data_IF_761557870649
#
_entry.id   IF_761557870649
#
_cell.length_a   1.000
_cell.length_b   1.000
_cell.length_c   1.000
_cell.angle_alpha   90.00
_cell.angle_beta   90.00
_cell.angle_gamma   90.00
#
_symmetry.space_group_name_H-M   'P 1'
#
loop_
_entity.id
_entity.type
_entity.pdbx_description
1 polymer ?
#
# COMPACT_ATOMS: atom_id res chain seq x y z
N UNK A 1 9.93 8.79 -20.44
CA UNK A 1 11.18 8.42 -19.99
C UNK A 1 11.15 7.31 -18.75
N UNK A 2 10.12 7.60 -17.49
CA UNK A 2 10.22 6.13 -16.36
C UNK A 2 9.54 5.10 -17.42
N UNK A 3 9.18 4.69 -17.81
CA UNK A 3 8.61 3.65 -18.26
C UNK A 3 9.49 2.66 -18.87
N UNK A 4 10.30 3.73 -19.86
CA UNK A 4 11.40 3.05 -20.94
C UNK A 4 12.83 2.22 -19.75
N UNK A 5 12.82 3.32 -18.84
CA UNK A 5 13.60 2.75 -17.86
C UNK A 5 13.21 1.43 -16.64
N UNK A 6 11.94 1.62 -16.68
CA UNK A 6 11.06 0.86 -15.60
C UNK A 6 11.92 -0.75 -16.42
N UNK A 7 11.30 -0.69 -18.08
CA UNK A 7 11.27 -1.76 -18.75
C UNK A 7 12.98 -2.59 -19.04
N UNK A 8 13.89 -1.53 -19.31
CA UNK A 8 15.20 -1.62 -19.13
C UNK A 8 16.05 -2.68 -18.20
N UNK A 9 15.63 -1.99 -17.20
CA UNK A 9 15.30 -2.75 -15.45
C UNK A 9 14.77 -4.19 -15.65
N UNK A 10 14.17 -4.45 -16.41
CA UNK A 10 13.39 -5.73 -16.36
C UNK A 10 14.49 -6.90 -17.89
N UNK A 11 15.44 -6.17 -18.66
CA UNK A 11 15.64 -6.75 -19.62
C UNK A 11 15.10 -6.66 -20.49
N UNK A 12 13.84 -5.47 -20.94
CA UNK A 12 12.92 -5.46 -21.95
C UNK A 12 12.78 -4.23 -22.37
N UNK A 13 14.19 -3.15 -22.56
CA UNK A 13 14.38 -2.50 -23.64
C UNK A 13 14.02 -2.08 -24.75
N UNK A 14 14.11 -2.87 -25.39
CA UNK A 14 13.62 -3.37 -26.78
C UNK A 14 12.59 -3.40 -27.37
N UNK A 15 11.69 -3.66 -26.02
CA UNK A 15 10.10 -4.20 -26.10
C UNK A 15 9.58 -2.57 -25.86
N UNK A 16 10.09 -1.43 -25.60
CA UNK A 16 9.49 -0.15 -25.14
C UNK A 16 9.17 0.94 -26.56
N UNK A 17 8.28 1.12 -27.01
CA UNK A 17 7.62 2.18 -28.00
C UNK A 17 7.02 3.70 -27.13
N UNK A 18 7.68 4.38 -27.25
CA UNK A 18 6.75 5.59 -26.97
C UNK A 18 5.52 5.61 -27.71
N UNK A 19 4.56 6.18 -26.50
CA UNK A 19 3.08 5.97 -26.75
C UNK A 19 2.87 7.31 -26.29
N UNK A 20 2.19 8.11 -27.05
CA UNK A 20 1.39 9.93 -26.12
C UNK A 20 0.18 9.62 -27.23
N UNK A 21 -0.81 10.63 -26.33
CA UNK A 21 -2.27 11.23 -26.59
C UNK A 21 -1.60 11.88 -28.27
N UNK A 22 -2.48 11.80 -29.44
CA UNK A 22 -2.41 13.10 -30.57
C UNK A 22 -2.36 14.46 -29.87
N UNK A 23 -1.92 15.13 -30.45
CA UNK A 23 -1.96 16.60 -30.44
C UNK A 23 -2.81 17.60 -30.47
N UNK A 24 -4.42 16.49 -31.31
CA UNK A 24 -5.47 17.07 -31.21
C UNK A 24 -6.83 16.24 -30.53
N UNK A 25 -6.07 15.79 -29.60
CA UNK A 25 -7.26 14.58 -28.36
C UNK A 25 -8.00 15.67 -27.87
N UNK A 26 -8.94 15.05 -27.81
CA UNK A 26 -10.18 15.79 -26.84
C UNK A 26 -10.67 14.90 -25.92
N UNK A 27 -11.24 15.92 -24.81
CA UNK A 27 -11.53 14.82 -23.87
C UNK A 27 -13.09 15.41 -23.31
N UNK A 28 -13.76 14.35 -22.92
CA UNK A 28 -14.81 14.74 -22.33
C UNK A 28 -15.44 15.97 -20.76
N UNK A 29 -13.98 15.49 -20.13
CA UNK A 29 -14.03 16.15 -19.15
C UNK A 29 -12.49 16.15 -18.53
N UNK A 30 -11.80 17.00 -18.05
CA UNK A 30 -10.59 17.63 -17.61
C UNK A 30 -10.24 18.12 -16.26
N UNK A 31 -9.55 17.16 -15.47
CA UNK A 31 -9.46 17.21 -14.02
C UNK A 31 -7.69 18.30 -13.47
N UNK A 32 -7.88 19.33 -13.33
CA UNK A 32 -6.45 19.63 -13.02
C UNK A 32 -6.17 19.63 -11.71
N UNK A 33 -4.76 19.09 -11.12
CA UNK A 33 -4.57 18.50 -9.69
C UNK A 33 -3.22 19.18 -9.58
N UNK A 34 -3.34 20.14 -8.59
CA UNK A 34 -1.60 20.61 -7.97
C UNK A 34 -1.21 19.96 -7.25
N UNK A 35 -0.27 18.94 -7.77
CA UNK A 35 0.72 18.46 -6.60
C UNK A 35 1.52 18.98 -5.03
N UNK A 36 1.27 20.40 -5.38
CA UNK A 36 2.23 20.77 -4.11
C UNK A 36 1.21 21.36 -2.99
N UNK A 37 -0.26 21.02 -3.16
CA UNK A 37 -1.39 21.35 -2.52
C UNK A 37 -1.67 20.16 -1.87
N UNK A 38 -1.42 19.09 -2.16
CA UNK A 38 -1.96 17.79 -1.90
C UNK A 38 -0.99 17.14 -0.40
N UNK A 39 -2.19 16.80 0.40
CA UNK A 39 -1.59 16.37 2.02
C UNK A 39 -1.59 15.07 2.33
N UNK A 40 -1.45 14.38 3.15
CA UNK A 40 -1.77 12.69 3.34
C UNK A 40 -3.24 12.73 3.43
N UNK A 41 -3.45 11.84 3.05
CA UNK A 41 -5.24 11.63 2.56
C UNK A 41 -5.16 9.91 3.36
N UNK A 42 -6.61 9.82 3.75
CA UNK A 42 -6.63 8.76 4.26
C UNK A 42 -8.85 8.06 3.68
N UNK A 43 -8.63 6.92 3.09
CA UNK A 43 -10.32 6.79 3.27
C UNK A 43 -10.42 6.05 4.28
N UNK A 44 -11.35 6.81 4.53
CA UNK A 44 -12.43 6.29 5.93
C UNK A 44 -13.27 5.41 5.69
N UNK A 45 -13.79 4.67 6.69
CA UNK A 45 -15.00 3.25 6.72
C UNK A 45 -15.88 4.08 5.79
N UNK A 46 -16.86 3.46 5.27
CA UNK A 46 -16.72 1.85 4.12
C UNK A 46 -16.55 2.42 2.69
N UNK A 47 -16.12 3.44 2.15
CA UNK A 47 -16.22 3.84 1.05
C UNK A 47 -14.65 4.52 0.51
N UNK A 48 -14.18 4.27 -0.49
CA UNK A 48 -12.84 4.49 -0.80
C UNK A 48 -12.63 6.21 -1.70
N UNK A 49 -14.07 6.71 -1.46
CA UNK A 49 -14.40 8.15 -1.94
C UNK A 49 -14.60 9.19 -0.35
N UNK A 50 -14.85 8.28 0.53
CA UNK A 50 -14.58 8.56 1.13
C UNK A 50 -13.69 9.15 2.54
N UNK A 51 -12.89 10.85 1.90
CA UNK A 51 -11.41 11.11 1.89
C UNK A 51 -11.29 12.39 2.88
N UNK A 52 -10.40 11.94 3.80
CA UNK A 52 -10.06 13.01 4.88
C UNK A 52 -8.51 13.24 4.83
N UNK A 53 -8.19 14.72 5.38
CA UNK A 53 -6.90 14.29 5.73
C UNK A 53 -6.16 13.49 7.00
N UNK A 54 -5.34 13.20 6.66
CA UNK A 54 -4.63 12.10 7.67
C UNK A 54 -4.98 13.21 9.31
N UNK A 55 -4.84 14.22 8.95
CA UNK A 55 -5.05 14.96 10.67
C UNK A 55 -6.29 14.99 10.93
N UNK A 56 -7.32 14.81 10.37
CA UNK A 56 -8.66 14.61 11.04
C UNK A 56 -9.06 13.32 11.63
N UNK A 57 -8.29 12.21 11.28
CA UNK A 57 -8.48 10.72 12.04
C UNK A 57 -7.34 10.72 12.34
N UNK A 58 -6.54 11.43 12.87
CA UNK A 58 -5.03 11.09 13.82
C UNK A 58 -5.73 11.36 15.04
N UNK A 59 -5.12 9.99 16.46
CA UNK A 59 -5.48 9.94 17.44
C UNK A 59 -6.70 8.78 17.47
N UNK A 60 -7.38 8.42 16.46
CA UNK A 60 -7.76 6.93 15.98
C UNK A 60 -6.99 5.86 16.31
N UNK A 61 -7.16 5.01 17.73
CA UNK A 61 -6.27 3.60 17.58
C UNK A 61 -6.29 3.14 16.86
N UNK A 62 -5.58 2.14 16.72
CA UNK A 62 -5.55 1.24 15.57
C UNK A 62 -5.05 -0.42 16.01
N UNK A 63 -5.57 -1.44 15.98
CA UNK A 63 -5.78 -2.58 16.37
C UNK A 63 -4.74 -3.16 15.09
N UNK A 64 -4.69 -2.75 13.77
CA UNK A 64 -4.22 -4.05 13.06
C UNK A 64 -3.85 -2.49 11.68
N UNK A 65 -2.40 -3.00 11.19
CA UNK A 65 -2.04 -1.68 10.32
C UNK A 65 -1.55 -2.87 9.44
N UNK A 66 -2.00 -3.01 7.82
CA UNK A 66 -1.46 -3.66 6.37
C UNK A 66 -0.80 -2.82 5.37
N UNK A 67 0.09 -3.18 4.87
CA UNK A 67 0.83 -2.44 3.27
C UNK A 67 0.84 -3.48 2.84
N UNK A 68 0.68 -3.20 1.10
CA UNK A 68 0.77 -4.25 0.18
C UNK A 68 0.15 -4.24 -0.96
N UNK A 69 -0.44 -5.59 -1.43
CA UNK A 69 -0.75 -6.08 -2.79
C UNK A 69 -0.65 -5.41 -3.49
N UNK A 70 -1.51 -5.24 -4.26
CA UNK A 70 -1.15 -4.58 -5.93
C UNK A 70 -0.78 -3.57 -5.93
N UNK A 71 -1.50 -2.61 -4.73
CA UNK A 71 -1.32 -1.00 -4.98
C UNK A 71 -0.32 -0.96 -4.38
N UNK A 72 -0.14 -0.85 -3.19
CA UNK A 72 1.46 -0.70 -2.26
C UNK A 72 2.33 -1.96 -1.86
N UNK A 73 2.73 -2.76 -2.82
CA UNK A 73 3.49 -3.93 -2.52
C UNK A 73 4.89 -4.10 -3.25
N UNK A 74 4.42 -2.45 -3.70
CA UNK A 74 6.20 -2.66 -4.82
C UNK A 74 7.30 -2.65 -3.68
N UNK A 75 8.42 -3.04 -4.79
CA UNK A 75 9.90 -2.70 -3.58
C UNK A 75 9.74 -1.05 -3.34
N UNK A 76 9.30 -0.61 -3.55
CA UNK A 76 9.57 1.00 -3.51
C UNK A 76 8.45 1.16 -2.07
N UNK A 77 7.83 1.00 -2.15
CA UNK A 77 6.30 1.22 -1.08
C UNK A 77 7.03 0.16 0.20
N UNK A 78 7.42 -0.89 0.17
CA UNK A 78 7.66 -1.78 1.23
C UNK A 78 9.42 -1.28 1.94
N UNK A 79 10.19 -0.26 0.66
CA UNK A 79 11.34 0.04 1.39
C UNK A 79 11.05 1.28 1.84
N UNK A 80 10.06 1.91 1.80
CA UNK A 80 9.33 3.14 2.43
C UNK A 80 9.02 2.88 3.96
N UNK A 81 8.32 1.72 3.99
CA UNK A 81 7.73 0.89 5.20
C UNK A 81 8.84 0.64 6.09
N UNK A 82 10.08 0.29 5.65
CA UNK A 82 10.78 -0.70 6.21
C UNK A 82 11.62 0.36 7.07
N UNK A 83 12.14 1.61 6.16
CA UNK A 83 12.63 3.00 6.21
C UNK A 83 11.98 3.68 7.57
N UNK A 84 10.71 3.84 7.59
CA UNK A 84 9.75 4.38 8.38
C UNK A 84 9.93 3.91 9.86
N UNK A 85 9.90 2.34 9.97
CA UNK A 85 10.01 1.72 11.48
C UNK A 85 11.48 1.08 11.77
N UNK A 86 12.24 1.66 10.89
CA UNK A 86 14.04 1.38 11.44
C UNK A 86 14.59 1.95 12.65
N UNK A 87 14.71 1.17 13.95
CA UNK A 87 15.31 1.08 14.81
C UNK A 87 13.50 1.72 16.21
N UNK A 88 13.01 1.52 15.41
CA UNK A 88 11.40 1.49 15.90
C UNK A 88 10.79 0.23 16.61
N UNK A 89 9.48 -0.21 16.97
CA UNK A 89 9.20 -0.89 17.60
C UNK A 89 7.60 -1.06 17.39
N UNK A 90 6.91 -1.98 16.99
CA UNK A 90 5.54 -1.81 16.73
C UNK A 90 4.65 -1.91 18.20
N UNK A 91 3.40 -1.53 18.22
CA UNK A 91 3.26 -1.35 19.51
C UNK A 91 2.62 -2.67 20.20
N UNK A 92 2.74 -3.22 20.96
CA UNK A 92 2.41 -4.61 21.34
C UNK A 92 0.70 -5.34 21.15
N UNK A 93 -0.09 -3.78 21.12
CA UNK A 93 -1.73 -4.20 20.89
C UNK A 93 -1.97 -4.13 19.52
N UNK A 94 -0.85 -3.79 18.63
CA UNK A 94 -1.19 -3.58 17.12
C UNK A 94 -0.35 -4.80 16.31
N UNK A 95 -1.47 -5.29 15.67
CA UNK A 95 -0.76 -6.40 14.46
C UNK A 95 -0.16 -5.84 13.33
N UNK A 96 1.05 -5.62 12.85
CA UNK A 96 1.26 -5.02 11.58
C UNK A 96 1.97 -5.63 10.65
N UNK A 97 1.38 -6.16 9.36
CA UNK A 97 1.86 -7.33 8.61
C UNK A 97 1.95 -6.45 7.42
N UNK A 98 2.91 -7.28 6.65
CA UNK A 98 3.72 -6.37 4.88
C UNK A 98 3.46 -7.69 4.14
N UNK A 99 2.60 -7.38 2.74
CA UNK A 99 2.36 -8.06 1.89
C UNK A 99 3.34 -7.46 0.61
N UNK A 100 4.50 -8.16 0.39
CA UNK A 100 4.66 -7.75 -0.79
C UNK A 100 4.39 -8.17 -2.02
N UNK A 101 4.34 -7.65 -3.07
CA UNK A 101 3.49 -7.63 -4.63
C UNK A 101 4.37 -8.63 -4.81
N UNK A 102 6.04 -8.90 -5.11
CA UNK A 102 6.43 -10.62 -5.84
C UNK A 102 6.93 -10.93 -4.89
N UNK A 103 7.62 -12.01 -5.35
CA UNK A 103 8.89 -12.95 -4.85
C UNK A 103 10.23 -12.10 -5.10
N UNK A 104 10.11 -11.41 -6.39
CA UNK A 104 11.36 -10.62 -7.01
C UNK A 104 11.44 -9.42 -6.10
N UNK A 105 10.48 -8.63 -5.55
CA UNK A 105 10.54 -7.57 -4.88
C UNK A 105 10.82 -8.07 -3.11
N UNK A 106 10.25 -9.17 -2.74
CA UNK A 106 10.69 -9.84 -1.78
C UNK A 106 12.38 -9.88 -1.48
N UNK A 107 12.69 -10.62 -2.54
CA UNK A 107 14.17 -10.96 -2.63
C UNK A 107 15.25 -10.36 -2.69
N UNK A 108 14.95 -8.91 -3.13
CA UNK A 108 15.48 -7.42 -3.12
C UNK A 108 15.63 -7.13 -1.89
N UNK A 109 14.44 -7.04 -1.17
CA UNK A 109 14.41 -6.68 0.35
C UNK A 109 15.38 -7.00 1.19
N UNK A 110 15.53 -8.35 1.26
CA UNK A 110 15.74 -9.30 1.70
C UNK A 110 17.45 -9.58 2.02
N UNK A 111 17.78 -8.77 0.33
CA UNK A 111 18.89 -9.05 0.03
C UNK A 111 19.66 -7.29 0.59
N UNK A 112 19.03 -6.61 0.94
CA UNK A 112 19.31 -4.96 1.23
C UNK A 112 19.75 -5.01 2.80
N UNK A 113 19.10 -5.96 3.19
CA UNK A 113 18.66 -6.11 4.84
C UNK A 113 17.16 -5.53 4.93
N UNK A 114 16.76 -5.01 4.57
CA UNK A 114 15.28 -4.10 4.68
C UNK A 114 14.33 -5.28 5.56
N UNK A 115 14.80 -6.62 5.15
CA UNK A 115 13.78 -7.47 5.68
C UNK A 115 13.87 -7.62 7.11
N UNK A 116 15.56 -7.09 7.23
CA UNK A 116 15.78 -6.88 8.78
C UNK A 116 15.42 -6.12 9.92
N UNK A 117 15.37 -4.98 8.80
CA UNK A 117 14.41 -3.77 9.64
C UNK A 117 13.27 -3.96 9.88
N UNK A 118 12.51 -4.39 9.00
CA UNK A 118 11.00 -4.89 9.60
C UNK A 118 10.50 -6.01 10.32
N UNK A 119 11.48 -7.07 10.52
CA UNK A 119 11.17 -8.37 11.22
C UNK A 119 11.95 -7.55 13.64
N UNK A 120 12.92 -6.63 12.73
CA UNK A 120 13.35 -6.18 14.50
C UNK A 120 12.37 -5.26 14.73
N UNK A 121 11.87 -4.71 13.98
CA UNK A 121 10.56 -3.46 14.49
C UNK A 121 9.18 -4.62 14.85
N UNK A 122 9.16 -5.54 14.63
CA UNK A 122 8.18 -6.50 15.13
C UNK A 122 7.03 -6.27 14.00
N UNK A 123 7.57 -6.27 12.54
CA UNK A 123 6.56 -6.41 11.85
C UNK A 123 6.37 -7.87 10.90
N UNK A 124 4.99 -8.55 10.78
CA UNK A 124 4.55 -10.06 10.41
C UNK A 124 4.87 -9.91 8.92
N UNK A 125 5.41 -10.71 8.13
CA UNK A 125 5.62 -10.63 6.69
C UNK A 125 4.93 -11.49 5.70
N UNK A 126 3.59 -11.72 5.28
CA UNK A 126 2.65 -12.64 4.72
C UNK A 126 3.84 -12.68 3.26
N UNK A 127 2.87 -13.94 2.66
CA UNK A 127 3.54 -14.31 1.09
C UNK A 127 2.93 -13.27 0.30
N UNK A 128 3.80 -13.61 -1.18
CA UNK A 128 3.01 -12.54 -1.87
C UNK A 128 2.11 -12.74 -2.46
N UNK A 129 0.72 -12.65 -2.09
CA UNK A 129 -0.57 -12.83 -2.62
C UNK A 129 -1.48 -11.78 -2.37
N UNK A 130 -2.39 -11.92 -2.98
CA UNK A 130 -3.75 -10.64 -2.47
C UNK A 130 -3.81 -10.53 -1.22
N UNK A 131 -4.07 -11.61 -0.33
CA UNK A 131 -4.28 -12.10 1.18
C UNK A 131 -5.74 -11.31 1.57
N UNK A 132 -5.09 -10.19 2.89
CA UNK A 132 -6.24 -9.85 3.75
C UNK A 132 -6.85 -8.85 2.75
N UNK A 133 -6.13 -8.51 1.51
CA UNK A 133 -7.24 -7.45 0.48
C UNK A 133 -8.45 -8.44 0.10
N UNK A 134 -8.49 -9.50 -0.18
CA UNK A 134 -9.63 -10.02 -0.47
C UNK A 134 -10.32 -10.89 0.44
N UNK A 135 -10.02 -10.45 1.87
CA UNK A 135 -10.72 -11.42 3.64
C UNK A 135 -9.86 -12.56 3.24
N UNK A 136 -8.89 -12.60 2.96
CA UNK A 136 -7.52 -14.37 2.96
C UNK A 136 -7.05 -14.00 4.08
N UNK A 137 -6.94 -14.63 5.54
CA UNK A 137 -5.90 -14.30 6.50
C UNK A 137 -5.79 -12.67 6.50
N UNK A 138 -5.05 -12.91 8.46
CA UNK A 138 -5.09 -11.00 8.34
C UNK A 138 -7.01 -10.57 8.61
N UNK A 139 -7.62 -11.55 8.86
CA UNK A 139 -8.98 -10.79 9.25
C UNK A 139 -9.15 -10.08 10.61
N UNK A 140 -9.56 -8.99 10.65
CA UNK A 140 -9.24 -7.90 11.87
C UNK A 140 -10.04 -8.63 13.12
N UNK A 141 -9.72 -8.48 13.99
CA UNK A 141 -10.45 -8.92 15.16
C UNK A 141 -12.64 -8.11 15.03
N UNK A 142 -13.41 -8.42 15.64
CA UNK A 142 -15.12 -7.57 15.77
C UNK A 142 -14.45 -6.62 16.60
N UNK A 143 -15.65 -5.06 16.43
CA UNK A 143 -14.86 -3.78 16.97
C UNK A 143 -13.50 -3.52 16.80
N UNK A 144 -12.51 -3.77 16.00
CA UNK A 144 -11.30 -3.13 16.07
C UNK A 144 -10.96 -2.61 14.51
N UNK A 145 -10.03 -1.35 14.81
CA UNK A 145 -10.19 -0.80 13.29
C UNK A 145 -8.47 -1.19 13.01
N UNK A 146 -8.68 -1.16 11.29
CA UNK A 146 -8.07 -2.25 10.24
C UNK A 146 -7.10 -1.42 9.81
N UNK A 147 -5.79 -0.44 9.48
CA UNK A 147 -5.70 0.97 9.13
C UNK A 147 -4.78 0.01 7.89
N UNK A 148 -5.55 -0.30 6.54
CA UNK A 148 -4.76 -0.83 5.39
C UNK A 148 -4.54 0.44 3.79
N UNK A 149 -2.79 -0.13 3.97
CA UNK A 149 -2.92 0.86 2.38
C UNK A 149 -3.28 -0.20 1.30
N UNK A 150 -4.19 -0.42 1.16
CA UNK A 150 -4.90 -1.14 0.02
C UNK A 150 -6.20 -0.24 -0.86
N UNK A 151 -6.57 -0.76 -1.63
CA UNK A 151 -7.49 0.26 -2.29
C UNK A 151 -9.16 0.13 -2.57
N UNK A 152 -9.49 -0.69 -1.32
CA UNK A 152 -10.97 -1.10 -1.23
C UNK A 152 -11.25 -1.15 0.07
N UNK A 153 -11.89 -0.44 0.74
CA UNK A 153 -12.56 -0.66 1.85
C UNK A 153 -14.12 -0.51 2.20
N UNK A 154 -14.67 -1.42 0.66
CA UNK A 154 -16.20 -1.51 1.40
C UNK A 154 -16.55 -2.65 2.70
N UNK A 155 -17.61 -2.36 3.14
CA UNK A 155 -18.31 -3.35 4.16
C UNK A 155 -18.42 -4.41 3.91
N UNK A 156 -17.79 -5.74 4.93
CA UNK A 156 -17.34 -6.97 4.22
C UNK A 156 -15.83 -6.91 4.20
N UNK A 157 -15.38 -6.53 3.30
CA UNK A 157 -13.73 -6.41 2.60
C UNK A 157 -13.29 -7.24 3.10
N UNK A 158 -12.57 -7.07 4.82
CA UNK A 158 -11.79 -8.08 5.36
C UNK A 158 -12.55 -9.34 5.76
N UNK A 159 -13.48 -9.38 5.35
CA UNK A 159 -13.83 -11.35 5.62
C UNK A 159 -14.88 -10.58 7.30
N UNK A 160 -15.90 -9.73 7.49
CA UNK A 160 -16.09 -9.92 8.70
C UNK A 160 -17.50 -8.37 8.05
N UNK A 161 -18.66 -8.67 8.02
CA UNK A 161 -19.53 -7.96 8.03
C UNK A 161 -19.54 -6.75 8.30
N UNK A 162 -19.29 -6.35 9.96
CA UNK A 162 -19.22 -4.91 10.44
C UNK A 162 -17.73 -4.64 10.33
N UNK A 163 -17.07 -4.38 9.00
CA UNK A 163 -15.30 -3.99 9.34
C UNK A 163 -15.37 -2.79 9.54
N UNK A 164 -14.16 -2.00 10.16
CA UNK A 164 -13.35 -0.52 10.17
C UNK A 164 -12.13 -1.01 9.31
N UNK A 165 -12.37 -0.60 8.14
CA UNK A 165 -10.97 -0.29 7.33
C UNK A 165 -11.07 0.70 6.60
#
# INVERSE_FOLDING_TARGET
ERTRRHLTRLGRGDAYRELSADADATYDDRLEVDLSEIEPLIAMPSMPDNVVPVSEAAGTPVDQCLVGTCTNGSYFDIATAAAVVKGETVAPETEFVIARASKRSAEVLAREGRTEDLYAAGVNLSESTCGACIGQGHVPAPDSVSLRAFNRNFKGRSGLPDDSV
#
